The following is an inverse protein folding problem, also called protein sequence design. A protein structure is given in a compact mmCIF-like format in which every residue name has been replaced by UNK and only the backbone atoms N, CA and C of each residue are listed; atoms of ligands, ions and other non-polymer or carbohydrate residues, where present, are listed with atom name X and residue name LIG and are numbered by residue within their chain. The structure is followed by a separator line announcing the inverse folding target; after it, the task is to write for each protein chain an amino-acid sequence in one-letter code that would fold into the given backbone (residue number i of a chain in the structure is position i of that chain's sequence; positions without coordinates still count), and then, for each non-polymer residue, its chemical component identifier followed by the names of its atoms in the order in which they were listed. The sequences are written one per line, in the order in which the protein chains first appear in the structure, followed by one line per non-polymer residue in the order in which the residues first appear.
data_IF_974526941643
#
_entry.id   IF_974526941643
#
_cell.length_a   1.000
_cell.length_b   1.000
_cell.length_c   1.000
_cell.angle_alpha   90.00
_cell.angle_beta   90.00
_cell.angle_gamma   90.00
#
_symmetry.space_group_name_H-M   'P 1'
#
loop_
_entity.id
_entity.type
_entity.pdbx_description
1 polymer ?
#
# COMPACT_ATOMS: atom_id res chain seq x y z
N UNK A 1 1.54 -19.49 -16.01
CA UNK A 1 2.03 -19.13 -14.68
C UNK A 1 2.63 -17.28 -14.95
N UNK A 2 2.43 -16.94 -15.96
CA UNK A 2 2.86 -15.34 -16.06
C UNK A 2 1.15 -14.64 -16.16
N UNK A 3 0.00 -15.34 -16.99
CA UNK A 3 -1.23 -15.25 -16.81
C UNK A 3 -1.70 -14.85 -15.36
N UNK A 4 -1.55 -15.79 -14.59
CA UNK A 4 -1.69 -15.86 -12.90
C UNK A 4 -1.31 -14.56 -12.35
N UNK A 5 0.14 -14.70 -12.26
CA UNK A 5 0.84 -13.37 -11.72
C UNK A 5 -0.23 -12.20 -11.50
N UNK A 6 -0.25 -11.80 -13.48
CA UNK A 6 -0.44 -11.13 -14.17
C UNK A 6 -2.14 -10.19 -13.33
N UNK A 7 -2.71 -11.37 -13.15
CA UNK A 7 -4.62 -11.45 -12.73
C UNK A 7 -4.63 -10.82 -11.38
N UNK A 8 -3.40 -11.74 -10.50
CA UNK A 8 -3.12 -11.33 -9.10
C UNK A 8 -2.76 -10.31 -9.18
N UNK A 9 -1.69 -9.67 -9.74
CA UNK A 9 -1.48 -7.82 -9.81
C UNK A 9 -2.31 -7.32 -10.24
N UNK A 10 -3.02 -7.43 -10.87
CA UNK A 10 -4.32 -6.32 -11.38
C UNK A 10 -5.39 -6.58 -10.65
N UNK A 11 -5.65 -7.47 -10.23
CA UNK A 11 -7.07 -7.77 -9.19
C UNK A 11 -6.44 -7.38 -7.91
N UNK A 12 -5.56 -7.46 -7.51
CA UNK A 12 -4.83 -7.03 -5.99
C UNK A 12 -4.79 -5.69 -6.34
N UNK A 13 -4.35 -5.02 -6.85
CA UNK A 13 -4.05 -3.43 -7.36
C UNK A 13 -5.30 -2.86 -7.33
N UNK A 14 -6.60 -3.41 -8.15
CA UNK A 14 -7.67 -2.36 -8.00
C UNK A 14 -8.44 -3.10 -6.79
N UNK A 15 -8.50 -4.00 -5.64
CA UNK A 15 -8.95 -4.17 -4.58
C UNK A 15 -8.38 -2.95 -3.96
N UNK A 16 -7.05 -3.04 -4.26
CA UNK A 16 -6.01 -1.95 -3.31
C UNK A 16 -7.04 -0.65 -3.21
N UNK A 17 -7.04 0.02 -4.41
CA UNK A 17 -7.64 1.33 -4.60
C UNK A 17 -9.45 1.56 -4.23
N UNK A 18 -9.74 0.47 -4.38
CA UNK A 18 -10.91 0.17 -3.90
C UNK A 18 -11.46 0.52 -2.67
N UNK A 19 -10.07 -0.40 -1.75
CA UNK A 19 -10.69 -0.91 -0.18
C UNK A 19 -10.16 0.88 0.28
N UNK A 20 -9.02 1.57 -0.22
CA UNK A 20 -8.59 3.26 0.12
C UNK A 20 -10.25 3.92 0.24
N UNK A 21 -10.85 3.64 -1.30
CA UNK A 21 -12.10 4.77 -1.33
C UNK A 21 -13.21 4.35 -0.43
N UNK A 22 -12.98 2.97 -0.15
CA UNK A 22 -14.27 2.37 1.28
C UNK A 22 -13.83 2.98 2.52
N UNK A 23 -12.47 3.16 2.86
CA UNK A 23 -11.70 3.55 3.96
C UNK A 23 -11.83 4.98 4.36
N UNK A 24 -11.60 5.91 3.05
CA UNK A 24 -11.82 7.31 3.13
C UNK A 24 -13.60 8.01 3.24
N UNK A 25 -14.35 6.87 2.62
CA UNK A 25 -15.92 7.28 2.77
C UNK A 25 -16.48 6.66 4.15
N UNK A 26 -15.46 5.42 4.74
CA UNK A 26 -16.15 5.49 6.25
C UNK A 26 -15.67 6.30 7.35
N UNK A 27 -14.32 7.59 7.03
CA UNK A 27 -14.37 8.61 7.61
C UNK A 27 -14.08 8.30 9.35
N UNK A 28 -13.65 7.31 9.66
CA UNK A 28 -13.14 6.88 11.13
C UNK A 28 -11.47 7.08 10.96
N UNK A 29 -10.54 7.52 10.10
CA UNK A 29 -9.42 7.50 9.81
C UNK A 29 -8.92 6.54 8.95
N UNK A 30 -7.59 7.23 8.38
CA UNK A 30 -6.78 6.54 7.55
C UNK A 30 -5.08 5.56 8.07
N UNK A 31 -4.76 4.71 6.83
CA UNK A 31 -3.54 4.55 7.11
C UNK A 31 -2.33 5.86 6.79
N UNK A 32 -0.94 5.40 7.60
CA UNK A 32 -0.04 6.77 7.51
C UNK A 32 -0.16 7.68 6.21
N UNK A 33 -0.20 6.73 4.99
CA UNK A 33 0.29 7.37 3.32
C UNK A 33 -1.16 7.86 3.17
N UNK A 34 -2.28 7.01 3.24
CA UNK A 34 -3.48 7.95 3.20
C UNK A 34 -3.94 9.00 3.74
N UNK A 35 -3.51 9.10 5.07
CA UNK A 35 -3.58 10.49 5.59
C UNK A 35 -2.79 11.67 5.12
N UNK A 36 -1.16 10.80 4.82
CA UNK A 36 -0.87 12.21 3.96
C UNK A 36 -1.06 12.49 2.91
N UNK A 37 -1.91 11.84 1.63
CA UNK A 37 -2.04 11.92 0.68
C UNK A 37 -3.64 12.71 0.84
N UNK A 38 -4.51 12.64 1.75
CA UNK A 38 -5.61 13.28 2.20
C UNK A 38 -5.53 14.79 2.42
N UNK A 39 -4.15 14.74 3.16
CA UNK A 39 -3.91 16.18 4.01
C UNK A 39 -3.45 17.25 2.47
N UNK A 40 -2.62 16.37 1.59
CA UNK A 40 -2.25 17.18 0.59
C UNK A 40 -3.17 17.31 -0.46
N UNK A 41 -4.25 16.42 -0.57
CA UNK A 41 -5.23 16.94 -1.67
C UNK A 41 -6.32 17.71 -0.88
N UNK A 42 -5.83 17.64 0.24
CA UNK A 42 -6.88 19.52 0.54
C UNK A 42 -6.62 20.36 0.34
N UNK A 43 -5.45 20.75 -0.27
CA UNK A 43 -4.24 22.24 -0.47
C UNK A 43 -4.12 22.24 -2.00
N UNK A 44 -4.54 20.88 -2.89
CA UNK A 44 -3.85 20.95 -4.23
C UNK A 44 -5.49 20.63 -5.06
N UNK A 45 -6.08 21.58 -6.00
CA UNK A 45 -6.96 21.55 -7.02
C UNK A 45 -6.79 20.08 -7.98
N UNK A 46 -6.12 18.65 -6.87
CA UNK A 46 -6.02 17.80 -7.38
C UNK A 46 -6.64 16.23 -6.92
N UNK A 47 -7.07 15.40 -7.69
CA UNK A 47 -7.65 14.07 -7.25
C UNK A 47 -6.86 13.65 -6.03
N UNK A 48 -7.48 12.76 -4.96
CA UNK A 48 -7.04 11.86 -4.27
C UNK A 48 -5.65 10.80 -5.10
N UNK A 49 -6.88 10.03 -6.27
CA UNK A 49 -5.66 9.18 -6.98
C UNK A 49 -4.22 9.95 -7.46
N UNK A 50 -4.41 11.19 -8.29
CA UNK A 50 -3.77 11.73 -8.79
C UNK A 50 -2.38 12.48 -7.41
N UNK A 51 -3.08 12.76 -6.08
CA UNK A 51 -2.09 12.58 -5.27
C UNK A 51 -1.25 11.64 -5.02
N UNK A 52 -2.02 10.43 -4.74
CA UNK A 52 -1.30 8.90 -4.77
C UNK A 52 -0.09 8.64 -5.64
N UNK A 53 -0.65 9.36 -7.10
CA UNK A 53 0.68 8.56 -8.54
C UNK A 53 1.84 9.49 -8.10
N UNK A 54 1.06 11.12 -7.74
CA UNK A 54 2.31 11.92 -7.80
C UNK A 54 3.79 11.59 -6.21
N UNK A 55 2.81 10.74 -5.26
CA UNK A 55 3.53 10.31 -4.04
C UNK A 55 4.49 9.42 -4.70
N UNK A 56 3.77 8.76 -5.30
CA UNK A 56 4.83 6.88 -5.68
C UNK A 56 5.66 7.51 -6.78
N UNK A 57 5.44 8.53 -7.36
CA UNK A 57 6.43 8.89 -8.29
C UNK A 57 8.13 9.55 -7.79
N UNK A 58 7.46 10.09 -6.82
CA UNK A 58 8.49 11.05 -6.18
C UNK A 58 9.38 9.90 -4.98
N UNK A 59 8.62 9.21 -4.89
CA UNK A 59 9.00 8.42 -4.11
C UNK A 59 10.27 7.18 -4.90
N UNK A 60 9.23 6.73 -6.01
CA UNK A 60 10.70 6.19 -7.31
C UNK A 60 11.59 6.94 -7.64
N UNK A 61 11.46 8.32 -7.59
CA UNK A 61 12.37 9.53 -7.66
C UNK A 61 13.48 9.19 -6.51
N UNK A 62 13.11 8.72 -5.29
CA UNK A 62 14.12 8.66 -3.97
C UNK A 62 14.86 7.41 -4.18
N UNK A 63 14.10 6.64 -5.12
CA UNK A 63 15.10 5.30 -5.24
C UNK A 63 16.19 5.27 -6.38
N UNK A 64 16.54 6.38 -7.54
CA UNK A 64 17.64 6.34 -8.21
C UNK A 64 19.03 6.77 -6.94
N UNK A 65 18.92 7.25 -6.26
CA UNK A 65 20.47 7.67 -5.18
C UNK A 65 20.27 5.90 -4.62
N UNK A 66 19.34 5.01 -4.60
CA UNK A 66 18.91 3.70 -3.72
C UNK A 66 19.68 2.66 -4.79
N UNK A 67 19.61 2.99 -6.14
CA UNK A 67 20.10 2.24 -7.51
C UNK A 67 18.89 0.69 -7.48
N UNK A 68 17.92 1.27 -6.94
CA UNK A 68 17.07 0.32 -6.95
C UNK A 68 16.45 -0.06 -8.34
N UNK A 69 15.93 -0.97 -9.35
CA UNK A 69 14.90 -0.91 -10.89
C UNK A 69 13.67 -1.02 -9.88
N UNK A 70 12.85 0.02 -10.28
CA UNK A 70 11.07 -0.65 -10.30
C UNK A 70 11.17 -1.24 -11.33
N UNK A 71 10.05 -2.28 -10.80
CA UNK A 71 9.41 -3.61 -11.67
C UNK A 71 8.06 -3.50 -12.45
N UNK A 72 7.77 -4.25 -13.42
CA UNK A 72 6.50 -4.13 -13.59
C UNK A 72 5.24 -3.86 -12.95
N UNK A 73 5.39 -4.61 -11.71
CA UNK A 73 4.20 -4.28 -10.39
C UNK A 73 4.64 -3.00 -9.83
N UNK A 74 5.84 -2.30 -9.83
CA UNK A 74 6.02 -0.95 -9.19
C UNK A 74 4.80 0.03 -9.70
N UNK A 75 5.27 0.07 -11.22
CA UNK A 75 4.71 1.26 -12.11
C UNK A 75 3.44 0.61 -12.43
N UNK A 76 2.42 -0.46 -12.60
CA UNK A 76 1.50 -0.97 -11.88
C UNK A 76 0.71 -0.31 -10.97
N UNK A 77 1.44 -0.46 -9.88
CA UNK A 77 0.96 -0.24 -8.67
C UNK A 77 0.37 1.39 -8.39
N UNK A 78 1.33 2.77 -8.69
CA UNK A 78 1.43 3.87 -9.07
C UNK A 78 -0.09 3.83 -9.55
N UNK A 79 -0.13 3.71 -11.02
CA UNK A 79 -1.13 3.96 -11.95
C UNK A 79 -2.87 2.88 -11.39
N UNK A 80 -2.75 1.92 -11.15
CA UNK A 80 -3.89 1.11 -11.00
C UNK A 80 -4.55 1.67 -9.92
N UNK A 81 -3.55 1.73 -8.43
CA UNK A 81 -4.28 2.06 -7.24
C UNK A 81 -4.51 3.32 -7.29
N UNK A 82 -3.88 4.85 -8.73
CA UNK A 82 -4.30 5.99 -8.63
C UNK A 82 -6.14 5.83 -8.93
N UNK A 83 -5.66 5.07 -10.15
CA UNK A 83 -7.09 5.52 -11.04
C UNK A 83 -8.21 4.26 -10.17
N UNK A 84 -8.60 3.12 -9.62
CA UNK A 84 -9.00 2.51 -8.62
C UNK A 84 -9.69 3.35 -7.51
N UNK A 85 -8.63 4.08 -6.98
CA UNK A 85 -9.24 5.27 -5.75
C UNK A 85 -10.18 5.86 -6.03
N UNK A 86 -9.68 6.88 -7.22
CA UNK A 86 -10.70 7.62 -8.00
C UNK A 86 -12.09 7.64 -8.24
N UNK A 87 -11.96 6.41 -8.78
CA UNK A 87 -13.48 5.56 -9.71
C UNK A 87 -13.98 5.18 -8.37
N UNK A 88 -13.43 4.39 -7.09
CA UNK A 88 -14.28 4.38 -5.94
C UNK A 88 -14.66 5.15 -5.25
N UNK A 89 -13.71 6.33 -5.37
CA UNK A 89 -14.53 7.52 -4.56
C UNK A 89 -15.67 8.53 -5.40
N UNK A 90 -15.65 8.26 -6.52
CA UNK A 90 -16.54 8.36 -7.71
C UNK A 90 -18.11 7.59 -7.13
N UNK A 91 -17.98 6.20 -7.74
CA UNK A 91 -18.71 5.39 -7.22
C UNK A 91 -19.74 5.48 -5.81
N UNK A 92 -19.01 5.03 -4.78
CA UNK A 92 -18.95 4.58 -3.39
C UNK A 92 -19.19 5.92 -3.04
N UNK A 93 -20.48 6.24 -1.88
CA UNK A 93 -20.93 7.03 -1.29
C UNK A 93 -20.67 7.42 0.11
N UNK A 94 -20.49 8.68 0.93
CA UNK A 94 -19.97 8.74 1.69
C UNK A 94 -20.78 7.96 3.42
N UNK A 95 -19.97 7.34 3.56
CA UNK A 95 -20.85 6.58 4.71
C UNK A 95 -21.67 7.36 6.02
N UNK A 96 -22.77 7.38 6.44
CA UNK A 96 -23.53 8.36 7.37
C UNK A 96 -23.29 8.00 8.71
N UNK A 97 -24.23 6.73 8.71
CA UNK A 97 -24.46 6.66 10.18
C UNK A 97 -23.31 5.36 10.33
N UNK A 98 -23.07 5.50 12.07
CA UNK A 98 -21.73 4.71 12.17
C UNK A 98 -21.20 3.47 12.23
N UNK A 99 -22.43 2.53 12.77
CA UNK A 99 -22.82 1.43 12.16
C UNK A 99 -22.19 0.88 11.02
N UNK A 100 -22.59 1.65 9.84
CA UNK A 100 -22.09 1.62 8.54
C UNK A 100 -20.76 2.06 8.52
N UNK A 101 -20.39 3.07 8.65
CA UNK A 101 -19.08 3.72 8.82
C UNK A 101 -17.90 2.31 9.43
N UNK A 102 -18.34 1.96 10.57
CA UNK A 102 -17.58 0.88 11.40
C UNK A 102 -17.38 -0.75 10.62
N UNK A 103 -18.35 -1.21 9.92
CA UNK A 103 -18.64 -2.14 8.83
C UNK A 103 -17.51 -2.09 7.77
N UNK A 104 -17.81 -0.92 7.04
CA UNK A 104 -17.16 -0.48 5.67
C UNK A 104 -15.40 -0.09 6.54
N UNK A 105 -15.14 0.47 7.67
CA UNK A 105 -13.49 0.08 7.56
C UNK A 105 -13.35 -1.32 7.76
N UNK A 106 -13.77 -2.18 8.64
CA UNK A 106 -13.38 -3.65 8.95
C UNK A 106 -13.56 -3.98 7.68
N UNK A 107 -14.38 -4.30 6.53
CA UNK A 107 -14.28 -4.82 5.36
C UNK A 107 -13.31 -3.93 4.81
N UNK A 108 -13.01 -3.08 4.65
CA UNK A 108 -11.94 -2.37 3.73
C UNK A 108 -10.27 -2.79 3.82
N UNK A 109 -10.37 -2.67 5.96
CA UNK A 109 -9.04 -3.26 6.32
C UNK A 109 -8.68 -4.83 5.69
N UNK A 110 -9.65 -5.62 5.61
CA UNK A 110 -9.57 -7.00 5.06
C UNK A 110 -9.65 -7.20 3.81
N UNK A 111 -10.24 -6.49 3.32
CA UNK A 111 -9.89 -6.49 1.29
C UNK A 111 -8.88 -6.00 1.21
N UNK A 112 -8.35 -4.16 1.78
CA UNK A 112 -6.61 -4.33 2.10
C UNK A 112 -5.62 -5.50 2.19
N UNK A 113 -5.73 -5.91 3.36
CA UNK A 113 -4.95 -7.43 3.22
C UNK A 113 -4.98 -7.88 2.35
N UNK A 114 -6.03 -8.48 1.76
CA UNK A 114 -5.98 -9.44 0.63
C UNK A 114 -5.54 -9.11 -0.38
N UNK A 115 -5.68 -7.97 -0.77
CA UNK A 115 -5.68 -7.29 -1.60
C UNK A 115 -3.62 -7.23 -1.84
N UNK A 116 -3.51 -6.79 -0.78
CA UNK A 116 -1.58 -6.40 -0.36
C UNK A 116 -1.10 -8.19 -0.64
N UNK A 117 -1.95 -9.21 -0.10
CA UNK A 117 -0.80 -10.53 -0.49
C UNK A 117 -1.16 -11.17 -2.08
N UNK A 118 -1.93 -10.13 -2.74
CA UNK A 118 -2.02 -11.22 -3.92
C UNK A 118 -1.34 -10.09 -5.04
N UNK A 119 -0.88 -8.98 -4.71
CA UNK A 119 -0.61 -8.22 -5.65
C UNK A 119 1.17 -8.57 -5.16
N UNK A 120 1.48 -8.38 -3.96
CA UNK A 120 2.80 -8.62 -3.82
C UNK A 120 3.05 -10.19 -3.99
N UNK A 121 2.35 -11.07 -3.68
CA UNK A 121 2.48 -12.51 -3.94
C UNK A 121 2.59 -12.72 -5.99
N UNK A 122 2.19 -11.47 -6.24
CA UNK A 122 2.75 -11.76 -7.76
C UNK A 122 4.13 -11.49 -8.57
N UNK A 123 4.93 -11.33 -7.19
CA UNK A 123 6.38 -11.12 -7.21
C UNK A 123 6.81 -10.49 -8.60
N UNK A 124 6.20 -9.27 -8.93
CA UNK A 124 6.41 -8.20 -10.44
C UNK A 124 6.89 -6.96 -9.90
N UNK A 125 7.63 -7.19 -8.75
CA UNK A 125 8.40 -5.90 -7.92
C UNK A 125 7.78 -5.19 -7.00
N UNK A 126 8.32 -4.38 -6.05
CA UNK A 126 7.65 -4.34 -4.89
C UNK A 126 7.26 -2.79 -5.08
N UNK A 127 5.88 -2.29 -4.02
CA UNK A 127 5.48 -0.82 -4.19
C UNK A 127 6.67 -0.01 -4.00
N UNK A 128 6.31 1.08 -4.23
CA UNK A 128 7.28 2.15 -4.41
C UNK A 128 7.67 2.72 -2.66
N UNK A 129 6.94 2.13 -1.56
CA UNK A 129 6.51 2.19 -0.62
C UNK A 129 7.49 1.04 0.34
N UNK A 130 7.30 0.22 -0.37
CA UNK A 130 8.20 -0.91 0.22
C UNK A 130 9.53 -1.10 -0.41
N UNK A 131 9.64 -0.65 -1.39
CA UNK A 131 11.64 -0.15 -1.94
C UNK A 131 11.92 0.84 -1.75
N UNK A 132 10.96 1.83 -0.72
CA UNK A 132 11.65 3.01 0.20
C UNK A 132 12.63 2.29 0.90
N UNK A 133 11.35 1.74 1.73
CA UNK A 133 12.22 0.83 3.08
C UNK A 133 13.08 0.36 2.42
N UNK A 134 13.12 -0.95 2.24
CA UNK A 134 13.80 -1.87 1.87
C UNK A 134 15.30 -1.02 1.06
N UNK A 135 15.07 -0.59 0.43
CA UNK A 135 16.76 0.47 0.09
C UNK A 135 17.18 1.30 0.73
N UNK A 136 16.51 1.97 2.35
CA UNK A 136 16.88 2.71 3.35
C UNK A 136 17.53 1.77 3.94
N UNK A 137 17.13 0.46 4.05
CA UNK A 137 17.48 -0.70 4.72
C UNK A 137 19.19 -1.15 4.61
N UNK A 138 19.16 -1.48 3.57
CA UNK A 138 19.96 -1.41 2.61
C UNK A 138 21.34 -0.76 2.72
N UNK A 139 20.66 0.43 2.74
CA UNK A 139 21.96 1.67 2.79
C UNK A 139 22.35 1.97 4.38
N UNK A 140 21.44 1.95 4.61
CA UNK A 140 21.93 2.44 6.54
C UNK A 140 22.15 1.21 7.51
N UNK A 141 21.46 0.13 6.81
CA UNK A 141 21.95 -1.38 7.72
C UNK A 141 21.17 -0.70 8.99
N UNK A 142 19.86 -0.22 8.93
CA UNK A 142 19.08 0.07 10.13
C UNK A 142 18.17 -1.11 10.28
N UNK A 143 17.50 -1.53 11.22
CA UNK A 143 16.69 -2.49 11.43
C UNK A 143 15.55 -2.21 10.90
N UNK A 144 14.87 -3.26 10.08
CA UNK A 144 13.33 -3.04 9.53
C UNK A 144 12.41 -2.26 10.19
N UNK A 145 11.82 -2.39 11.65
CA UNK A 145 11.32 -1.77 12.59
C UNK A 145 11.19 -0.67 12.30
N UNK A 146 12.96 0.31 12.50
CA UNK A 146 13.32 1.33 12.68
C UNK A 146 12.88 2.32 11.56
N UNK A 147 13.47 1.88 10.28
CA UNK A 147 13.13 2.40 9.09
C UNK A 147 11.72 2.83 8.71
N UNK A 148 10.85 1.67 8.96
CA UNK A 148 9.49 1.74 8.89
C UNK A 148 8.46 2.38 9.39
N UNK A 149 8.89 2.37 10.79
CA UNK A 149 8.20 2.92 12.05
C UNK A 149 9.02 4.90 12.09
N UNK A 150 10.02 5.09 11.49
CA UNK A 150 10.41 6.55 11.16
C UNK A 150 9.57 6.97 9.32
N UNK A 151 9.72 6.05 8.47
CA UNK A 151 8.84 6.38 7.19
C UNK A 151 6.84 6.84 7.99
N UNK A 152 6.98 5.72 8.42
CA UNK A 152 4.97 5.46 8.75
C UNK A 152 4.63 6.58 9.63
N UNK A 153 5.36 6.79 10.51
CA UNK A 153 5.60 8.19 11.18
C UNK A 153 5.83 9.84 10.66
N UNK A 154 6.56 9.97 9.96
CA UNK A 154 6.98 11.34 9.13
C UNK A 154 5.73 11.43 8.75
N UNK A 155 5.27 10.18 7.71
CA UNK A 155 3.96 10.36 6.67
C UNK A 155 2.86 10.78 7.24
N UNK A 156 2.83 10.10 8.40
CA UNK A 156 1.45 10.13 9.21
C UNK A 156 0.99 11.72 9.80
N UNK A 157 2.73 11.70 10.48
CA UNK A 157 2.36 13.35 11.00
C UNK A 157 2.56 14.80 10.35
N UNK A 158 3.14 14.20 9.35
CA UNK A 158 3.09 15.15 7.81
C UNK A 158 1.26 15.65 7.71
N UNK A 159 0.66 14.69 6.91
CA UNK A 159 -0.36 14.04 6.34
C UNK A 159 -1.91 15.15 7.42
N UNK A 160 -1.10 14.48 8.59
CA UNK A 160 -2.28 14.97 9.75
C UNK A 160 -2.06 16.66 10.05
N UNK A 161 -0.62 17.16 10.36
CA UNK A 161 -0.69 18.82 9.83
C UNK A 161 -0.91 19.15 8.95
N UNK A 162 -1.42 18.39 7.84
CA UNK A 162 -1.89 18.86 6.59
C UNK A 162 -3.59 18.91 6.42
N UNK A 163 -4.02 18.30 7.55
CA UNK A 163 -5.57 18.38 7.80
C UNK A 163 -5.60 16.93 7.56
N UNK A 164 -4.80 15.58 7.19
CA UNK A 164 -5.53 14.47 7.09
C UNK A 164 -6.39 13.93 7.98
N UNK A 165 -6.98 12.78 8.06
CA UNK A 165 -7.94 12.60 8.76
C UNK A 165 -7.22 11.25 9.74
N UNK A 166 -6.95 11.16 11.16
CA UNK A 166 -6.71 10.67 12.09
C UNK A 166 -7.66 10.06 12.97
N UNK A 167 -7.87 9.13 13.22
CA UNK A 167 -9.10 8.33 14.32
C UNK A 167 -8.89 6.76 14.37
N UNK A 168 -9.89 6.26 14.73
CA UNK A 168 -10.19 4.87 15.30
C UNK A 168 -9.68 3.44 14.75
N UNK A 169 -10.06 4.58 13.44
CA UNK A 169 -9.99 3.51 12.01
C UNK A 169 -8.29 3.85 11.47
N UNK A 170 -7.66 4.59 11.89
CA UNK A 170 -5.66 4.56 11.57
C UNK A 170 -5.20 3.51 12.75
N UNK A 171 -5.99 3.37 13.75
CA UNK A 171 -5.17 2.27 14.76
C UNK A 171 -5.89 1.31 14.57
N UNK A 172 -6.77 0.99 14.30
CA UNK A 172 -7.44 -0.08 13.95
C UNK A 172 -6.41 -0.92 12.50
N UNK A 173 -6.10 0.17 11.79
CA UNK A 173 -5.56 -0.52 10.41
C UNK A 173 -4.01 -0.52 10.96
N UNK A 174 -3.29 -0.28 11.40
CA UNK A 174 -2.04 -0.27 12.03
C UNK A 174 -1.66 -1.36 12.79
N UNK A 175 -2.63 -1.85 13.79
CA UNK A 175 -2.52 -2.92 14.49
C UNK A 175 -3.29 -3.85 13.53
N UNK A 176 -3.69 -3.71 12.65
CA UNK A 176 -4.98 -5.11 12.03
C UNK A 176 -4.09 -5.16 10.71
N UNK A 177 -3.66 -4.56 10.07
CA UNK A 177 -3.21 -4.52 8.66
C UNK A 177 -2.19 -5.71 8.71
N UNK A 178 -1.05 -5.66 9.76
CA UNK A 178 0.08 -6.78 9.75
C UNK A 178 -0.27 -7.97 9.64
N UNK A 179 -1.24 -8.55 10.92
CA UNK A 179 -1.57 -9.41 11.09
C UNK A 179 -2.48 -10.66 10.41
N UNK A 180 -3.30 -9.50 9.67
CA UNK A 180 -4.15 -9.99 8.55
C UNK A 180 -3.47 -10.59 7.52
N UNK A 181 -2.48 -9.44 6.89
CA UNK A 181 -1.83 -9.85 5.81
C UNK A 181 -0.77 -11.33 6.26
N UNK A 182 -0.13 -11.19 7.31
CA UNK A 182 0.42 -12.69 8.11
C UNK A 182 -0.53 -13.74 7.82
N UNK A 183 -1.70 -14.09 8.59
CA UNK A 183 -2.76 -14.73 8.20
C UNK A 183 -3.16 -15.40 6.96
N UNK A 184 -2.96 -14.49 5.92
CA UNK A 184 -3.71 -14.71 4.31
C UNK A 184 -2.20 -15.24 3.36
N UNK A 185 -1.07 -14.56 3.96
CA UNK A 185 -0.12 -15.56 3.13
C UNK A 185 -0.15 -16.86 2.74
N UNK A 186 -0.18 -17.69 3.67
CA UNK A 186 -0.21 -19.27 3.35
C UNK A 186 -0.72 -19.68 2.57
N UNK A 187 -2.40 -19.36 2.30
CA UNK A 187 -3.57 -19.38 1.62
C UNK A 187 -2.85 -18.80 -0.18
N UNK A 188 -1.97 -18.37 -0.23
CA UNK A 188 -1.32 -17.65 -2.12
C UNK A 188 -0.06 -18.03 -1.82
N UNK A 189 0.78 -18.88 -1.04
CA UNK A 189 2.26 -18.93 -1.45
C UNK A 189 2.56 -20.18 -1.89
N UNK A 190 1.44 -21.00 -2.13
CA UNK A 190 1.93 -22.08 -2.82
C UNK A 190 0.97 -22.02 -4.38
N UNK A 191 0.39 -20.85 -4.96
CA UNK A 191 -0.19 -20.38 -5.86
C UNK A 191 0.66 -19.29 -6.63
N UNK A 192 1.18 -18.25 -5.71
CA UNK A 192 2.21 -17.03 -6.83
C UNK A 192 3.63 -17.35 -5.96
N UNK A 193 4.36 -16.83 -6.73
CA UNK A 193 5.80 -17.05 -6.56
C UNK A 193 6.46 -16.01 -5.75
N UNK A 194 5.68 -14.95 -5.32
CA UNK A 194 6.38 -13.76 -4.69
C UNK A 194 6.80 -14.36 -3.57
N UNK A 195 5.94 -15.03 -2.57
CA UNK A 195 6.44 -15.61 -0.99
C UNK A 195 7.62 -16.95 -1.11
N UNK A 196 7.73 -17.33 -1.95
CA UNK A 196 8.66 -18.44 -2.29
C UNK A 196 10.11 -17.95 -1.88
N UNK A 197 10.93 -17.81 -0.94
CA UNK A 197 12.29 -17.62 -0.83
C UNK A 197 13.09 -17.78 -2.25
N UNK A 198 13.90 -17.13 -2.81
CA UNK A 198 14.92 -17.05 -4.15
C UNK A 198 15.82 -18.24 -4.22
N UNK A 199 16.38 -18.86 -4.58
CA UNK A 199 17.49 -20.17 -4.27
C UNK A 199 18.15 -19.08 -4.13
N UNK A 200 19.10 -19.77 -3.24
CA UNK A 200 20.48 -19.52 -2.60
C UNK A 200 21.71 -19.85 -3.94
N UNK A 201 22.24 -18.44 -4.31
CA UNK A 201 23.07 -18.97 -5.21
C UNK A 201 24.24 -19.78 -4.32
N UNK A 202 24.44 -21.32 -5.46
CA UNK A 202 24.97 -22.44 -4.54
C UNK A 202 26.64 -21.93 -5.21
N UNK A 203 27.36 -22.35 -3.83
CA UNK A 203 29.23 -21.78 -4.28
C UNK A 203 29.28 -22.29 -5.46
N UNK A 204 29.76 -21.36 -6.29
CA UNK A 204 30.81 -21.21 -7.44
C UNK A 204 31.85 -22.42 -6.52
N UNK A 205 31.83 -23.59 -7.12
CA UNK A 205 33.14 -24.61 -6.41
C UNK A 205 34.08 -23.71 -7.05
N UNK A 206 34.98 -23.67 -6.14
CA UNK A 206 36.18 -23.02 -6.81
C UNK A 206 37.20 -24.54 -7.44
#
# INVERSE_FOLDING_TARGET
MLTRRLLALYIGLWLYGMSMAVMIRAGLGLDPWDVFHQGVAAHLPLSFGMVTALTGLVVLLAWIPLRQRPGLGTISNVVVIAVAVDAGLWLIPAAEQLWIQVLAMVVAVVVNAAATVLYIGAGMGPGPRDGLMTGLVARTGWPVWSVRTGIEASVLATGWALGGTVGIGTLVYAFGIGPLIQLMIPYIDGWLPGFTPAPHPEPVAA
#
